data_IF_787578121758
#
_entry.id   IF_787578121758
#
_cell.length_a   1.000
_cell.length_b   1.000
_cell.length_c   1.000
_cell.angle_alpha   90.00
_cell.angle_beta   90.00
_cell.angle_gamma   90.00
#
_symmetry.space_group_name_H-M   'P 1'
#
loop_
_entity.id
_entity.type
_entity.pdbx_description
1 polymer ?
#
# COMPACT_ATOMS: atom_id res chain seq x y z
N UNK A 1 41.44 -2.07 -75.95
CA UNK A 1 40.34 -3.92 -75.13
C UNK A 1 39.80 -3.40 -73.85
N UNK A 2 38.81 -3.85 -73.65
CA UNK A 2 37.94 -3.26 -72.42
C UNK A 2 37.05 -2.15 -72.24
N UNK A 3 35.85 -1.98 -71.37
CA UNK A 3 34.79 -1.27 -71.38
C UNK A 3 34.42 -1.26 -69.76
N UNK A 4 33.32 -0.31 -69.77
CA UNK A 4 33.22 1.30 -68.46
C UNK A 4 32.48 0.41 -67.47
N UNK A 5 32.79 1.12 -66.34
CA UNK A 5 31.88 1.30 -64.86
C UNK A 5 32.29 1.78 -63.93
N UNK A 6 31.29 2.62 -63.17
CA UNK A 6 29.95 2.70 -63.20
C UNK A 6 29.62 3.83 -62.36
N UNK A 7 28.19 4.67 -62.20
CA UNK A 7 28.09 5.91 -61.46
C UNK A 7 27.21 5.26 -60.12
N UNK A 8 27.86 5.50 -59.11
CA UNK A 8 26.90 5.07 -58.00
C UNK A 8 26.95 6.12 -56.54
N UNK A 9 26.15 7.01 -56.52
CA UNK A 9 26.11 7.82 -55.33
C UNK A 9 25.30 7.00 -54.25
N UNK A 10 26.04 7.10 -53.26
CA UNK A 10 25.25 6.36 -51.87
C UNK A 10 25.35 7.53 -50.39
N UNK A 11 23.83 8.05 -50.45
CA UNK A 11 23.87 9.39 -49.43
C UNK A 11 23.44 8.28 -48.37
N UNK A 12 24.02 7.93 -47.66
CA UNK A 12 23.99 7.50 -46.11
C UNK A 12 23.21 8.15 -45.26
N UNK A 13 21.63 7.86 -45.59
CA UNK A 13 20.29 8.79 -44.99
C UNK A 13 20.66 7.86 -43.61
N UNK A 14 21.08 8.31 -42.67
CA UNK A 14 20.89 7.92 -41.02
C UNK A 14 19.36 8.10 -40.36
N UNK A 15 18.64 7.18 -41.18
CA UNK A 15 17.14 6.80 -39.87
C UNK A 15 16.79 6.65 -38.70
N UNK A 16 17.63 8.36 -38.13
CA UNK A 16 17.41 7.89 -36.55
C UNK A 16 15.96 7.60 -36.37
N UNK A 17 15.69 5.94 -36.38
CA UNK A 17 14.39 5.87 -35.39
C UNK A 17 13.77 6.22 -33.77
N UNK A 18 13.21 7.49 -33.88
CA UNK A 18 12.41 8.08 -32.91
C UNK A 18 11.43 7.14 -32.68
N UNK A 19 11.67 6.16 -32.11
CA UNK A 19 10.96 5.13 -31.29
C UNK A 19 10.03 6.22 -30.16
N UNK A 20 8.48 6.59 -30.74
CA UNK A 20 7.78 7.19 -29.75
C UNK A 20 7.91 6.64 -28.52
N UNK A 21 8.35 7.33 -27.50
CA UNK A 21 7.93 6.96 -26.04
C UNK A 21 6.44 7.27 -26.13
N UNK A 22 5.59 6.28 -26.32
CA UNK A 22 4.25 6.30 -25.98
C UNK A 22 4.42 6.76 -24.10
N UNK A 23 3.25 7.83 -23.82
CA UNK A 23 3.17 8.11 -22.51
C UNK A 23 2.65 6.84 -21.97
N UNK A 24 3.53 6.62 -20.92
CA UNK A 24 3.27 5.20 -20.58
C UNK A 24 1.69 5.23 -19.30
N UNK A 25 1.09 4.32 -19.24
CA UNK A 25 0.25 4.63 -18.46
C UNK A 25 0.06 3.55 -17.43
N UNK A 26 1.06 4.63 -16.61
CA UNK A 26 1.48 4.23 -15.59
C UNK A 26 0.29 3.49 -14.84
N UNK A 27 -0.90 4.35 -14.68
CA UNK A 27 -2.02 3.56 -13.25
C UNK A 27 -2.80 2.78 -14.01
N UNK A 28 -2.88 2.40 -15.26
CA UNK A 28 -3.26 1.17 -15.64
C UNK A 28 -2.84 -0.53 -15.37
N UNK A 29 -1.34 -0.22 -14.89
CA UNK A 29 -0.87 -1.58 -14.54
C UNK A 29 -0.71 -1.37 -12.79
N UNK A 30 -0.79 0.10 -12.54
CA UNK A 30 -1.11 -0.03 -11.33
C UNK A 30 -2.37 -0.38 -10.65
N UNK A 31 -3.17 0.02 -11.34
CA UNK A 31 -4.44 -0.42 -10.91
C UNK A 31 -5.11 -1.56 -10.94
N UNK A 32 -4.14 -2.30 -12.09
CA UNK A 32 -4.47 -3.82 -12.31
C UNK A 32 -4.00 -4.33 -10.93
N UNK A 33 -2.35 -4.15 -10.53
CA UNK A 33 -1.89 -5.01 -9.67
C UNK A 33 -2.57 -4.48 -8.27
N UNK A 34 -3.05 -3.52 -8.01
CA UNK A 34 -4.55 -3.31 -6.51
C UNK A 34 -5.44 -4.10 -6.45
N UNK A 35 -5.76 -3.86 -8.29
CA UNK A 35 -6.84 -4.83 -8.47
C UNK A 35 -6.80 -6.83 -7.80
N UNK A 36 -5.35 -6.95 -8.03
CA UNK A 36 -5.23 -8.10 -7.56
C UNK A 36 -5.23 -8.10 -5.95
N UNK A 37 -5.40 -7.16 -5.54
CA UNK A 37 -5.56 -8.05 -3.93
C UNK A 37 -7.17 -8.11 -3.66
N UNK A 38 -7.91 -7.94 -4.43
CA UNK A 38 -9.22 -7.82 -4.19
C UNK A 38 -9.80 -9.59 -3.67
N UNK A 39 -10.03 -9.57 -2.53
CA UNK A 39 -10.95 -10.97 -2.16
C UNK A 39 -10.92 -10.36 -0.50
N UNK A 40 -11.63 -11.57 0.51
CA UNK A 40 -11.51 -11.78 1.75
C UNK A 40 -10.12 -12.40 1.59
N UNK A 41 -10.01 -12.04 3.10
CA UNK A 41 -9.05 -12.38 3.85
C UNK A 41 -8.84 -12.79 5.61
N UNK A 42 -7.77 -14.12 5.84
CA UNK A 42 -7.79 -13.58 7.36
C UNK A 42 -6.37 -13.21 7.59
N UNK A 43 -5.99 -12.97 8.74
CA UNK A 43 -4.51 -13.24 9.43
C UNK A 43 -4.92 -12.93 10.70
N UNK A 44 -3.66 -13.95 11.40
CA UNK A 44 -3.79 -13.99 13.07
C UNK A 44 -2.11 -13.69 13.09
N UNK A 45 -2.04 -12.60 14.36
CA UNK A 45 -1.12 -12.07 15.14
C UNK A 45 -1.19 -12.51 16.49
N UNK A 46 -0.11 -11.47 17.01
CA UNK A 46 -0.24 -11.37 19.14
C UNK A 46 0.13 -9.83 19.22
N UNK A 47 -0.63 -9.45 19.85
CA UNK A 47 -0.63 -8.31 20.45
C UNK A 47 0.49 -8.23 21.46
N UNK A 48 1.39 -7.29 21.49
CA UNK A 48 2.62 -7.64 22.28
C UNK A 48 2.91 -5.90 23.27
N UNK A 49 3.49 -5.88 24.14
CA UNK A 49 3.41 -4.50 25.22
C UNK A 49 2.53 -3.97 26.39
N UNK A 50 1.55 -5.19 26.06
CA UNK A 50 0.61 -4.82 27.42
C UNK A 50 1.25 -5.95 28.41
N UNK A 51 0.19 -6.27 29.61
CA UNK A 51 0.90 -7.24 30.52
C UNK A 51 1.47 -8.64 30.11
N UNK A 52 0.16 -9.15 29.76
CA UNK A 52 0.97 -10.92 28.63
C UNK A 52 0.39 -10.45 26.93
N UNK A 53 1.24 -10.90 26.27
CA UNK A 53 0.83 -11.22 24.76
C UNK A 53 -0.67 -11.77 24.07
N UNK A 54 -1.25 -11.09 24.02
CA UNK A 54 -2.60 -11.51 23.67
C UNK A 54 -3.02 -12.05 22.38
N UNK A 55 -3.34 -12.71 21.75
CA UNK A 55 -4.36 -13.25 20.19
C UNK A 55 -4.93 -12.28 19.81
N UNK A 56 -4.52 -11.65 18.48
CA UNK A 56 -4.70 -10.76 17.74
C UNK A 56 -5.36 -10.94 16.31
N UNK A 57 -6.63 -11.71 15.89
CA UNK A 57 -7.04 -12.27 15.31
C UNK A 57 -8.35 -11.36 14.14
N UNK A 58 -7.84 -11.14 12.42
CA UNK A 58 -8.60 -10.33 11.77
C UNK A 58 -9.09 -10.72 10.27
N UNK A 59 -10.10 -10.35 10.18
CA UNK A 59 -10.27 -10.63 8.95
C UNK A 59 -10.91 -9.26 8.29
N UNK A 60 -10.09 -9.68 6.51
CA UNK A 60 -9.97 -7.74 5.85
C UNK A 60 -11.01 -8.41 4.63
N UNK A 61 -11.75 -7.51 3.89
CA UNK A 61 -12.56 -7.55 2.54
C UNK A 61 -12.01 -6.38 1.83
N UNK A 62 -11.18 -6.35 1.11
CA UNK A 62 -10.80 -5.70 -0.51
C UNK A 62 -11.48 -6.10 -1.26
N UNK A 63 -11.98 -4.98 -1.78
CA UNK A 63 -13.51 -4.59 -2.90
C UNK A 63 -12.76 -3.34 -3.86
N UNK A 64 -13.06 -3.24 -5.24
CA UNK A 64 -13.13 -2.70 -5.69
C UNK A 64 -13.53 -1.20 -5.51
N UNK A 65 -13.29 -0.05 -5.67
CA UNK A 65 -13.36 1.68 -5.11
C UNK A 65 -14.34 1.71 -6.53
N UNK A 66 -14.31 3.58 -6.60
CA UNK A 66 -14.85 3.51 -7.58
C UNK A 66 -12.88 3.94 -8.22
N UNK A 67 -13.39 4.38 -9.54
CA UNK A 67 -12.53 4.46 -10.22
C UNK A 67 -11.18 4.01 -10.06
N UNK A 68 -9.58 4.72 -10.09
CA UNK A 68 -8.63 3.59 -10.12
C UNK A 68 -8.25 3.48 -8.60
N UNK A 69 -8.81 2.78 -7.45
CA UNK A 69 -8.47 2.73 -6.16
C UNK A 69 -9.77 1.14 -5.89
N UNK A 70 -9.10 0.69 -4.76
CA UNK A 70 -9.89 -0.40 -3.73
C UNK A 70 -9.63 0.17 -2.63
N UNK A 71 -11.16 -0.30 -2.04
CA UNK A 71 -11.23 0.02 -0.82
C UNK A 71 -11.22 -1.39 -0.22
N UNK A 72 -10.96 -0.94 1.72
CA UNK A 72 -11.16 -1.87 2.43
C UNK A 72 -11.99 -1.97 3.34
N UNK A 73 -12.55 -3.27 4.32
CA UNK A 73 -12.90 -3.16 5.83
C UNK A 73 -12.57 -4.29 5.99
N UNK A 74 -12.00 -3.95 7.59
CA UNK A 74 -11.01 -5.07 8.25
C UNK A 74 -12.09 -4.76 9.60
N UNK A 75 -11.60 -6.14 10.36
CA UNK A 75 -12.73 -6.55 12.07
C UNK A 75 -10.95 -7.16 12.57
N UNK A 76 -10.69 -6.71 13.49
CA UNK A 76 -9.77 -7.47 14.19
C UNK A 76 -10.13 -7.91 15.90
N UNK A 77 -10.62 -8.65 16.55
CA UNK A 77 -10.56 -9.53 17.77
C UNK A 77 -9.61 -9.25 18.57
N UNK A 78 -9.73 -8.84 20.09
CA UNK A 78 -8.79 -8.91 20.90
C UNK A 78 -9.58 -9.88 21.96
N UNK A 79 -8.92 -9.55 22.97
CA UNK A 79 -10.05 -10.51 24.44
C UNK A 79 -11.21 -9.91 24.38
N UNK A 80 -11.18 -8.73 24.97
CA UNK A 80 -12.11 -7.86 25.55
C UNK A 80 -12.63 -6.83 24.25
N UNK A 81 -12.14 -6.76 23.02
CA UNK A 81 -12.77 -5.98 22.53
C UNK A 81 -12.44 -5.92 20.97
N UNK A 82 -12.96 -5.47 20.23
CA UNK A 82 -13.04 -5.71 18.48
C UNK A 82 -12.44 -4.30 17.79
N UNK A 83 -11.60 -3.70 17.32
CA UNK A 83 -10.83 -3.11 16.57
C UNK A 83 -11.49 -3.21 15.03
N UNK A 84 -12.59 -2.45 14.17
CA UNK A 84 -12.51 -1.95 13.24
C UNK A 84 -12.26 -1.26 12.22
N UNK A 85 -11.88 -1.21 10.98
CA UNK A 85 -10.82 -0.53 10.31
C UNK A 85 -11.64 0.01 8.86
N UNK A 86 -11.36 1.03 8.88
CA UNK A 86 -12.08 1.18 6.77
C UNK A 86 -11.08 1.64 6.23
N UNK A 87 -11.03 1.75 5.00
CA UNK A 87 -10.21 2.64 3.95
C UNK A 87 -9.79 2.18 2.89
N UNK A 88 -8.63 2.96 2.13
CA UNK A 88 -8.86 3.35 0.87
C UNK A 88 -7.31 2.98 0.28
N UNK A 89 -6.75 2.07 -0.70
CA UNK A 89 -5.88 2.53 -1.49
C UNK A 89 -5.72 3.14 -3.60
N UNK A 90 -5.56 3.91 -3.13
CA UNK A 90 -5.29 4.46 -5.07
C UNK A 90 -3.79 4.49 -5.54
N UNK A 91 -4.12 4.57 -6.83
CA UNK A 91 -3.01 5.49 -7.71
C UNK A 91 -3.33 6.41 -8.23
N UNK A 92 -2.45 7.14 -7.77
CA UNK A 92 -2.66 9.13 -8.31
C UNK A 92 -1.79 9.12 -9.90
N UNK A 93 -2.99 9.17 -11.05
CA UNK A 93 -1.89 9.27 -12.32
C UNK A 93 -1.44 10.80 -12.30
N UNK A 94 -1.98 11.88 -12.01
CA UNK A 94 -1.73 13.24 -11.75
C UNK A 94 -0.17 13.32 -11.18
N UNK A 95 -0.22 12.49 -10.33
CA UNK A 95 1.11 12.43 -9.07
C UNK A 95 2.26 11.23 -9.53
N UNK A 96 1.72 10.39 -9.88
CA UNK A 96 2.79 8.96 -10.58
C UNK A 96 3.16 8.47 -9.19
N UNK A 97 2.21 8.46 -8.40
CA UNK A 97 2.45 7.65 -6.78
C UNK A 97 1.06 7.04 -6.01
N UNK A 98 0.98 6.02 -5.49
CA UNK A 98 0.33 5.21 -4.94
C UNK A 98 0.29 6.41 -3.54
N UNK A 99 -1.12 6.36 -2.45
CA UNK A 99 -1.62 6.97 -1.98
C UNK A 99 -2.70 6.02 -1.19
N UNK A 100 -2.20 5.65 0.24
CA UNK A 100 -3.78 5.19 1.50
C UNK A 100 -3.95 5.94 2.84
N UNK A 101 -5.09 5.76 2.70
CA UNK A 101 -6.04 6.40 3.56
C UNK A 101 -6.23 5.16 4.73
N UNK A 102 -6.60 5.38 6.00
CA UNK A 102 -7.34 4.20 7.26
C UNK A 102 -7.92 5.46 8.10
N UNK A 103 -8.83 4.58 8.67
CA UNK A 103 -10.05 5.09 9.83
C UNK A 103 -10.17 3.60 10.63
N UNK A 104 -10.63 4.10 11.84
CA UNK A 104 -10.79 3.68 12.45
C UNK A 104 -11.87 3.71 13.86
N UNK A 105 -12.61 2.70 14.28
CA UNK A 105 -13.81 2.77 15.50
C UNK A 105 -12.65 3.40 16.88
N UNK A 106 -11.73 3.18 16.99
CA UNK A 106 -10.70 3.52 18.33
C UNK A 106 -10.29 5.42 17.67
N UNK A 107 -10.96 6.02 16.69
CA UNK A 107 -10.45 7.30 16.66
C UNK A 107 -9.04 7.97 15.98
N UNK A 108 -8.46 6.38 15.46
CA UNK A 108 -7.50 6.64 14.58
C UNK A 108 -7.49 7.18 13.00
N UNK A 109 -7.44 8.24 12.32
CA UNK A 109 -7.29 8.55 11.13
C UNK A 109 -5.91 9.22 10.41
N UNK A 110 -5.43 7.65 9.54
CA UNK A 110 -4.33 7.84 8.50
C UNK A 110 -4.51 8.00 7.49
N UNK A 111 -3.14 8.72 6.70
CA UNK A 111 -2.77 8.95 5.44
C UNK A 111 -1.12 8.37 5.66
N UNK A 112 -0.75 8.14 4.62
CA UNK A 112 0.18 7.70 3.59
C UNK A 112 0.48 7.96 1.89
N UNK A 113 1.71 8.02 1.31
CA UNK A 113 2.11 7.78 0.18
C UNK A 113 2.86 6.65 0.45
N UNK A 114 2.40 6.02 -0.75
CA UNK A 114 2.89 4.40 -0.89
C UNK A 114 4.48 4.35 -1.21
N UNK A 115 5.70 3.15 -0.82
CA UNK A 115 6.54 3.35 -1.56
C UNK A 115 6.82 2.02 -2.43
N UNK A 116 6.43 1.89 -3.53
CA UNK A 116 7.33 0.69 -4.31
C UNK A 116 8.52 0.94 -4.74
N UNK A 117 8.69 -0.36 -4.22
CA UNK A 117 10.21 -1.04 -4.77
C UNK A 117 9.89 -2.51 -5.31
N UNK A 118 10.22 -2.64 -6.68
CA UNK A 118 9.55 -4.00 -7.71
C UNK A 118 8.64 -4.07 -6.82
N UNK A 119 7.79 -5.11 -6.82
CA UNK A 119 7.03 -5.71 -6.20
C UNK A 119 5.99 -5.62 -5.12
N UNK A 120 7.51 -4.82 -4.01
CA UNK A 120 6.44 -4.06 -2.68
C UNK A 120 6.32 -3.10 -2.84
N UNK A 121 5.08 -2.66 -2.18
CA UNK A 121 4.37 -1.43 -2.06
C UNK A 121 4.09 -1.53 -0.49
N UNK A 122 4.80 -0.59 0.41
CA UNK A 122 4.63 0.05 1.83
C UNK A 122 4.23 1.49 2.63
N UNK A 123 2.96 1.25 3.07
CA UNK A 123 2.50 2.45 3.65
C UNK A 123 2.48 3.13 4.92
N UNK A 124 2.80 3.81 5.05
CA UNK A 124 3.51 4.20 6.68
C UNK A 124 1.84 5.40 7.06
N UNK A 125 1.26 4.62 7.77
CA UNK A 125 0.12 5.71 7.94
C UNK A 125 0.58 5.96 9.99
N UNK A 126 0.36 7.09 9.81
CA UNK A 126 0.80 7.82 11.00
C UNK A 126 -0.08 8.79 11.78
N UNK A 127 -0.72 8.82 13.20
CA UNK A 127 -1.60 9.73 13.63
C UNK A 127 -1.09 10.52 15.10
N UNK A 128 -1.09 11.60 15.39
CA UNK A 128 -1.02 12.35 17.12
C UNK A 128 -2.32 12.24 17.41
N UNK A 129 -2.81 11.47 18.18
CA UNK A 129 -4.30 11.82 19.05
C UNK A 129 -4.24 12.39 20.23
N UNK A 130 -5.06 13.00 20.76
CA UNK A 130 -5.18 13.18 22.38
C UNK A 130 -6.59 11.91 22.80
N UNK A 131 -6.09 11.17 23.52
CA UNK A 131 -6.72 10.22 24.49
C UNK A 131 -7.79 10.90 25.53
N UNK A 132 -8.75 9.77 25.94
CA UNK A 132 -10.17 10.22 27.16
C UNK A 132 -9.16 10.97 28.13
N UNK A 133 -7.95 10.94 28.66
CA UNK A 133 -6.70 11.19 29.49
C UNK A 133 -6.53 12.88 29.58
N UNK A 134 -6.41 12.68 27.92
CA UNK A 134 -5.94 14.06 27.46
C UNK A 134 -4.74 14.16 27.03
N UNK A 135 -3.62 12.83 26.96
CA UNK A 135 -2.65 12.30 27.10
C UNK A 135 -2.32 12.21 26.08
N UNK A 136 -1.23 12.21 25.21
CA UNK A 136 -0.75 12.44 23.56
C UNK A 136 -0.03 10.58 23.45
N UNK A 137 -0.85 10.45 22.59
CA UNK A 137 -0.93 8.69 21.76
C UNK A 137 -0.90 9.12 20.64
N UNK A 138 0.12 7.85 20.67
CA UNK A 138 0.85 8.16 18.89
C UNK A 138 -0.02 6.14 18.37
N UNK A 139 -0.67 6.66 17.16
CA UNK A 139 -1.14 5.25 16.28
C UNK A 139 -0.75 5.68 14.87
N UNK A 140 -0.52 4.52 14.90
CA UNK A 140 0.62 3.68 13.63
C UNK A 140 -0.33 2.55 12.86
N UNK A 141 -0.31 2.12 11.36
CA UNK A 141 -0.16 1.21 11.10
C UNK A 141 0.46 1.28 9.63
N UNK A 142 1.12 0.18 9.68
CA UNK A 142 2.24 0.23 8.37
C UNK A 142 1.27 -1.10 7.19
N UNK A 143 1.23 -0.49 6.56
CA UNK A 143 0.66 -1.69 5.00
C UNK A 143 1.45 -2.15 3.92
N UNK A 144 1.63 -3.30 4.03
CA UNK A 144 2.99 -4.24 3.06
C UNK A 144 1.84 -4.98 2.53
N UNK A 145 2.28 -4.38 0.73
CA UNK A 145 1.68 -5.25 -0.09
C UNK A 145 2.92 -5.61 -0.94
N UNK A 146 2.79 -7.01 -0.98
CA UNK A 146 3.80 -8.26 -1.73
C UNK A 146 3.35 -9.50 -2.12
N UNK A 147 4.04 -9.64 -3.85
CA UNK A 147 3.44 -10.86 -4.19
C UNK A 147 1.92 -11.19 -4.14
N UNK A 148 1.35 -10.41 -4.33
CA UNK A 148 -0.42 -10.89 -3.73
C UNK A 148 -0.73 -11.49 -2.46
N UNK A 149 0.07 -11.42 -1.36
CA UNK A 149 -0.10 -11.30 0.08
C UNK A 149 -0.14 -9.73 0.78
N UNK A 150 -0.80 -9.49 1.90
CA UNK A 150 -1.26 -8.33 2.46
C UNK A 150 -0.38 -8.65 3.90
N UNK A 151 0.53 -7.79 4.70
CA UNK A 151 0.50 -8.01 5.83
C UNK A 151 0.30 -5.95 6.50
N UNK A 152 -0.10 -6.20 7.67
CA UNK A 152 -0.52 -4.99 8.31
C UNK A 152 -0.14 -5.29 10.07
N UNK A 153 0.98 -4.25 10.09
CA UNK A 153 1.78 -3.66 11.43
C UNK A 153 1.12 -3.04 12.29
N UNK A 154 0.76 -2.92 13.52
CA UNK A 154 -0.01 -1.79 14.24
C UNK A 154 0.97 -1.62 15.27
N UNK A 155 1.12 -0.44 15.66
CA UNK A 155 1.28 0.26 16.68
C UNK A 155 1.17 1.38 17.51
N UNK A 156 0.54 1.50 18.82
CA UNK A 156 0.11 2.62 19.70
C UNK A 156 1.26 2.58 20.56
N UNK A 157 1.59 4.27 21.02
CA UNK A 157 2.56 4.84 21.58
C UNK A 157 1.76 5.18 22.45
N UNK A 158 1.87 5.07 24.15
CA UNK A 158 1.45 6.22 25.31
C UNK A 158 2.75 7.22 25.68
N UNK A 159 2.28 8.49 25.10
CA UNK A 159 4.07 9.07 25.46
C UNK A 159 3.93 9.34 26.76
N UNK A 160 3.04 9.33 27.90
CA UNK A 160 3.35 8.92 29.06
C UNK A 160 4.31 8.56 29.95
N UNK A 161 4.34 7.37 29.31
CA UNK A 161 4.65 6.28 30.22
C UNK A 161 5.91 5.42 28.86
N UNK A 162 5.95 5.77 27.60
CA UNK A 162 6.74 5.44 26.71
C UNK A 162 6.34 3.59 26.23
N UNK A 163 5.15 3.59 26.85
CA UNK A 163 5.13 2.01 26.41
C UNK A 163 4.49 1.96 25.05
N UNK A 164 4.65 0.72 24.15
CA UNK A 164 4.56 0.42 23.00
C UNK A 164 3.58 -0.76 22.61
N UNK A 165 2.41 -0.72 22.32
CA UNK A 165 1.60 -1.98 22.23
C UNK A 165 2.03 -2.22 20.47
N UNK A 166 2.20 -3.06 19.82
CA UNK A 166 2.70 -3.81 18.70
C UNK A 166 1.71 -5.29 18.25
N UNK A 167 1.39 -5.19 16.88
CA UNK A 167 0.97 -6.33 16.67
C UNK A 167 0.95 -6.25 14.70
N UNK A 168 1.80 -7.61 14.65
CA UNK A 168 1.78 -7.78 13.63
C UNK A 168 1.17 -8.92 12.10
N UNK A 169 0.11 -8.13 11.17
CA UNK A 169 -0.77 -9.73 11.02
C UNK A 169 -0.47 -10.00 9.49
N UNK A 170 0.19 -11.09 8.97
CA UNK A 170 0.52 -11.38 7.89
C UNK A 170 -1.09 -11.83 7.76
N UNK A 171 -1.50 -11.60 6.16
CA UNK A 171 -2.77 -12.41 5.61
C UNK A 171 -3.19 -13.17 4.34
N UNK A 172 -3.80 -14.22 4.83
CA UNK A 172 -4.29 -14.85 3.48
C UNK A 172 -5.52 -15.24 2.91
N UNK A 173 -5.84 -15.75 2.25
CA UNK A 173 -7.53 -16.10 1.81
C UNK A 173 -8.04 -16.53 2.02
#
# INVERSE_FOLDING_TARGET
MKKPTTILSLLLMVLATLAPSAPAHAGVAEVELLSTYIDQWRGEGTLIGGDEPEPFRCRLSVAKGNQSRINYTGRCSLVDTTLSISGTIAYSDDNGRYEAVMSSNAGFTGSAIGIKRGDRISFDLRESQRDRSGSEVRIGARILLVDGTITVDFEVEFNESGSVLTASVPFSR
#
